data_IF_861694927851
#
_entry.id   IF_861694927851
#
_cell.length_a   1.000
_cell.length_b   1.000
_cell.length_c   1.000
_cell.angle_alpha   90.00
_cell.angle_beta   90.00
_cell.angle_gamma   90.00
#
_symmetry.space_group_name_H-M   'P 1'
#
loop_
_entity.id
_entity.type
_entity.pdbx_description
1 polymer ?
#
# COMPACT_ATOMS: atom_id res chain seq x y z
N UNK A 1 16.47 -18.63 66.50
CA UNK A 1 15.60 -17.60 67.02
C UNK A 1 14.67 -16.70 66.42
N UNK A 2 13.68 -16.52 66.92
CA UNK A 2 12.21 -16.06 66.00
C UNK A 2 11.84 -15.58 65.38
N UNK A 3 10.86 -16.50 64.57
CA UNK A 3 9.31 -16.68 64.54
C UNK A 3 8.41 -15.70 63.96
N UNK A 4 7.95 -16.23 62.95
CA UNK A 4 6.28 -16.04 62.58
C UNK A 4 5.47 -14.88 62.05
N UNK A 5 4.74 -14.84 61.08
CA UNK A 5 3.87 -15.85 60.64
C UNK A 5 3.23 -15.50 59.59
N UNK A 6 2.95 -16.88 58.93
CA UNK A 6 2.12 -17.18 57.77
C UNK A 6 0.56 -17.30 58.23
N UNK A 7 -0.85 -16.79 57.44
CA UNK A 7 -2.00 -17.67 57.47
C UNK A 7 -2.41 -17.44 55.82
N UNK A 8 -2.31 -17.95 54.79
CA UNK A 8 -3.09 -19.32 54.51
C UNK A 8 -4.68 -18.34 54.25
N UNK A 9 -4.81 -18.90 52.42
CA UNK A 9 -6.30 -18.98 52.01
C UNK A 9 -7.78 -19.64 52.39
N UNK A 10 -8.65 -19.98 52.99
CA UNK A 10 -9.41 -20.82 52.46
C UNK A 10 -10.60 -20.85 50.70
N UNK A 11 -10.99 -21.81 50.54
CA UNK A 11 -11.39 -21.85 49.29
C UNK A 11 -13.52 -21.23 49.94
N UNK A 12 -14.00 -21.25 48.57
CA UNK A 12 -15.33 -21.50 48.19
C UNK A 12 -16.53 -22.10 49.21
N UNK A 13 -17.60 -22.05 49.09
CA UNK A 13 -18.85 -23.21 49.37
C UNK A 13 -20.13 -21.89 48.42
N UNK A 14 -20.89 -22.76 47.42
CA UNK A 14 -21.47 -22.24 47.09
C UNK A 14 -23.41 -22.68 47.87
N UNK A 15 -24.13 -21.79 47.25
CA UNK A 15 -25.41 -22.24 46.76
C UNK A 15 -26.45 -20.88 46.75
N UNK A 16 -27.10 -20.39 45.85
CA UNK A 16 -28.29 -20.37 45.14
C UNK A 16 -29.00 -19.44 46.26
N UNK A 17 -30.00 -18.89 45.16
CA UNK A 17 -31.22 -18.31 45.36
C UNK A 17 -32.14 -16.78 45.72
N UNK A 18 -31.93 -15.69 44.88
CA UNK A 18 -32.85 -14.92 44.07
C UNK A 18 -34.31 -14.29 45.50
N UNK A 19 -33.90 -13.30 45.56
CA UNK A 19 -35.57 -12.42 45.52
C UNK A 19 -35.28 -10.98 45.52
N UNK A 20 -35.51 -10.11 44.72
CA UNK A 20 -36.19 -8.91 44.45
C UNK A 20 -35.84 -7.73 45.67
N UNK A 21 -35.13 -6.84 45.38
CA UNK A 21 -35.66 -5.49 46.11
C UNK A 21 -34.91 -3.85 45.15
N UNK A 22 -35.63 -3.74 44.47
CA UNK A 22 -35.98 -2.38 44.29
C UNK A 22 -37.68 -2.22 43.62
N UNK A 23 -37.68 -1.03 44.46
CA UNK A 23 -39.00 0.18 44.38
C UNK A 23 -39.27 0.98 45.35
N UNK A 24 -39.20 2.18 45.07
CA UNK A 24 -39.90 3.73 45.52
C UNK A 24 -39.36 4.09 46.59
N UNK A 25 -38.92 5.01 46.89
CA UNK A 25 -38.90 6.31 47.75
C UNK A 25 -39.53 7.66 46.82
N UNK A 26 -40.16 7.50 46.66
CA UNK A 26 -41.03 9.53 46.04
C UNK A 26 -42.38 9.26 46.29
N UNK A 27 -43.52 9.40 46.57
CA UNK A 27 -44.26 9.49 47.51
C UNK A 27 -44.71 10.40 48.90
N UNK A 28 -45.34 11.28 48.63
CA UNK A 28 -45.66 12.41 50.36
C UNK A 28 -47.14 12.20 50.70
N UNK A 29 -47.12 12.51 51.99
CA UNK A 29 -48.43 12.17 52.52
C UNK A 29 -48.78 10.80 53.27
N UNK A 30 -49.17 11.11 54.17
CA UNK A 30 -49.53 11.34 55.58
C UNK A 30 -49.81 11.37 56.84
N UNK A 31 -49.64 11.70 58.23
CA UNK A 31 -50.15 11.41 59.39
C UNK A 31 -49.03 10.77 61.02
N UNK A 32 -47.70 11.16 61.00
CA UNK A 32 -48.13 11.01 62.63
C UNK A 32 -47.58 12.40 63.17
N UNK A 33 -47.87 12.37 65.01
CA UNK A 33 -48.19 13.56 65.26
C UNK A 33 -46.73 13.94 65.62
N UNK A 34 -46.17 15.36 65.60
CA UNK A 34 -44.98 16.16 67.02
C UNK A 34 -44.36 15.51 67.41
N UNK A 35 -42.91 16.60 66.71
CA UNK A 35 -42.51 17.21 67.89
C UNK A 35 -41.77 18.62 67.03
N UNK A 36 -41.52 19.66 67.44
CA UNK A 36 -41.33 21.14 66.72
C UNK A 36 -39.48 20.41 66.55
N UNK A 37 -39.09 20.82 65.11
CA UNK A 37 -37.69 21.19 64.81
C UNK A 37 -38.07 22.47 63.42
N UNK A 38 -37.64 23.46 64.33
CA UNK A 38 -37.62 24.71 63.98
C UNK A 38 -36.70 25.56 62.37
N UNK A 39 -37.34 25.37 61.28
CA UNK A 39 -36.41 25.91 60.16
C UNK A 39 -35.59 25.26 59.77
N UNK A 40 -36.19 24.53 58.09
CA UNK A 40 -34.96 24.31 57.30
C UNK A 40 -36.23 24.64 56.29
N UNK A 41 -36.44 25.78 55.35
CA UNK A 41 -37.33 26.12 53.89
C UNK A 41 -37.34 24.71 53.10
N UNK A 42 -38.21 24.31 53.28
CA UNK A 42 -38.82 22.96 52.60
C UNK A 42 -39.57 23.49 51.28
N UNK A 43 -38.24 23.91 50.36
CA UNK A 43 -38.93 24.22 48.79
C UNK A 43 -39.60 23.19 48.13
N UNK A 44 -40.92 22.84 48.58
CA UNK A 44 -41.69 22.26 47.66
C UNK A 44 -41.09 22.03 46.05
N UNK A 45 -40.09 21.09 46.04
CA UNK A 45 -39.77 20.85 44.70
C UNK A 45 -41.06 19.91 43.93
N UNK A 46 -41.44 20.40 42.63
CA UNK A 46 -42.35 20.15 41.55
C UNK A 46 -41.41 18.93 40.88
N UNK A 47 -41.35 17.75 41.24
CA UNK A 47 -40.60 17.16 39.86
C UNK A 47 -41.28 16.79 38.49
N UNK A 48 -40.76 17.29 37.63
CA UNK A 48 -41.19 16.79 36.25
C UNK A 48 -40.47 15.97 35.35
N UNK A 49 -41.27 15.12 35.65
CA UNK A 49 -40.63 13.72 34.30
C UNK A 49 -40.64 14.38 32.78
N UNK A 50 -39.44 13.96 32.12
CA UNK A 50 -39.05 14.44 31.10
C UNK A 50 -38.83 13.39 30.19
N UNK A 51 -39.07 13.30 28.49
CA UNK A 51 -38.93 12.10 28.10
C UNK A 51 -37.49 12.47 27.07
N UNK A 52 -36.37 11.40 27.18
CA UNK A 52 -35.53 11.53 26.47
C UNK A 52 -35.23 10.31 25.24
N UNK A 53 -35.33 11.03 23.94
CA UNK A 53 -35.24 9.73 22.78
C UNK A 53 -33.76 10.10 22.64
N UNK A 54 -33.26 8.54 21.95
CA UNK A 54 -31.55 8.75 21.16
C UNK A 54 -32.41 8.02 19.81
N UNK A 55 -32.20 9.24 19.20
CA UNK A 55 -32.34 9.08 17.57
C UNK A 55 -31.77 8.29 16.51
N UNK A 56 -30.02 8.06 17.00
CA UNK A 56 -28.93 8.15 16.22
C UNK A 56 -27.42 7.83 17.12
N UNK A 57 -26.61 7.15 17.02
CA UNK A 57 -25.26 7.17 17.52
C UNK A 57 -25.17 6.17 18.72
N UNK A 58 -26.14 5.54 18.94
CA UNK A 58 -25.92 4.39 20.14
C UNK A 58 -24.93 3.44 20.41
N UNK A 59 -24.53 3.33 19.23
CA UNK A 59 -23.01 2.56 19.16
C UNK A 59 -21.78 3.56 19.41
N UNK A 60 -22.21 4.60 20.11
CA UNK A 60 -20.75 5.88 19.83
C UNK A 60 -20.64 5.61 21.17
N UNK A 61 -21.64 4.84 21.94
CA UNK A 61 -22.06 5.22 23.56
C UNK A 61 -21.76 4.19 24.54
N UNK A 62 -21.06 4.48 25.67
CA UNK A 62 -21.08 3.08 26.46
C UNK A 62 -21.70 2.30 26.88
N UNK A 63 -20.97 0.67 26.83
CA UNK A 63 -21.53 -0.22 26.92
C UNK A 63 -22.01 -0.59 28.38
N UNK A 64 -21.15 0.01 29.44
CA UNK A 64 -21.06 -0.45 30.53
C UNK A 64 -21.40 0.68 31.31
N UNK A 65 -22.68 0.85 31.66
CA UNK A 65 -23.46 1.66 32.82
C UNK A 65 -24.25 2.50 32.17
N UNK A 66 -25.17 3.64 32.87
CA UNK A 66 -25.74 4.69 32.30
C UNK A 66 -25.09 5.44 31.57
N UNK A 67 -25.49 5.26 30.26
CA UNK A 67 -24.51 6.18 29.21
C UNK A 67 -25.07 7.54 28.75
N UNK A 68 -26.31 7.74 29.30
CA UNK A 68 -27.08 9.33 29.77
C UNK A 68 -27.63 9.58 31.38
N UNK A 69 -27.24 10.93 31.26
CA UNK A 69 -28.19 11.85 32.33
C UNK A 69 -28.54 12.53 31.78
N UNK A 70 -29.79 13.41 32.70
CA UNK A 70 -29.95 14.77 32.94
C UNK A 70 -29.68 15.38 34.51
N UNK A 71 -29.09 16.24 34.59
CA UNK A 71 -29.34 17.18 36.24
C UNK A 71 -28.47 15.72 36.98
N UNK A 72 -28.00 15.32 36.76
CA UNK A 72 -27.12 13.73 37.06
C UNK A 72 -28.37 12.87 37.58
N UNK A 73 -29.20 13.02 37.09
CA UNK A 73 -30.20 11.68 37.39
C UNK A 73 -30.47 10.89 36.12
N UNK A 74 -29.93 9.38 36.06
CA UNK A 74 -29.74 8.38 35.19
C UNK A 74 -31.13 8.36 34.30
N UNK A 75 -31.00 8.58 33.33
CA UNK A 75 -32.09 8.36 32.57
C UNK A 75 -32.52 6.60 32.40
N UNK A 76 -33.61 6.43 32.74
CA UNK A 76 -34.46 5.00 32.79
C UNK A 76 -35.19 4.81 31.99
N UNK A 77 -35.86 3.82 30.96
CA UNK A 77 -36.84 3.58 29.89
C UNK A 77 -36.97 5.15 29.43
N UNK A 78 -35.88 5.76 28.65
CA UNK A 78 -36.19 6.36 28.07
C UNK A 78 -37.04 8.19 28.67
N UNK A 79 -37.04 7.76 30.02
CA UNK A 79 -37.37 8.97 30.77
C UNK A 79 -36.55 9.32 32.44
N UNK A 80 -36.63 10.35 32.69
CA UNK A 80 -35.86 10.85 33.92
C UNK A 80 -36.90 12.22 34.63
N UNK A 81 -36.67 12.29 35.74
CA UNK A 81 -37.47 13.20 36.83
C UNK A 81 -36.60 13.90 37.40
N UNK A 82 -37.03 15.20 36.76
CA UNK A 82 -35.57 16.59 36.80
C UNK A 82 -36.88 18.22 38.07
N UNK A 83 -36.19 18.37 38.69
CA UNK A 83 -36.49 19.63 39.49
C UNK A 83 -36.77 20.56 37.92
N UNK A 84 -37.79 21.36 38.05
CA UNK A 84 -38.20 22.16 37.37
C UNK A 84 -37.27 23.69 37.01
N UNK A 85 -36.32 23.68 36.02
CA UNK A 85 -35.21 24.78 36.44
C UNK A 85 -35.24 25.00 34.60
N UNK A 86 -34.96 26.25 34.49
CA UNK A 86 -35.03 27.14 32.79
C UNK A 86 -33.68 26.04 31.85
N UNK A 87 -32.79 25.71 32.31
CA UNK A 87 -31.78 25.00 31.50
C UNK A 87 -31.48 24.04 32.44
N UNK A 88 -31.23 22.94 31.85
CA UNK A 88 -30.55 21.18 32.39
C UNK A 88 -29.21 20.87 31.69
N UNK A 89 -28.69 20.45 32.47
CA UNK A 89 -27.59 19.64 31.71
C UNK A 89 -28.08 18.35 31.60
N UNK A 90 -27.61 17.53 30.33
CA UNK A 90 -27.91 16.61 29.71
C UNK A 90 -26.37 16.16 29.34
N UNK A 91 -25.51 15.06 30.24
CA UNK A 91 -24.50 14.29 30.31
C UNK A 91 -24.46 13.14 29.57
N UNK A 92 -23.47 12.99 28.46
CA UNK A 92 -23.75 11.91 27.56
C UNK A 92 -22.18 11.15 27.47
N UNK A 93 -22.26 9.45 27.91
CA UNK A 93 -20.61 9.01 27.98
C UNK A 93 -20.50 8.35 26.85
N UNK A 94 -19.59 8.87 25.92
CA UNK A 94 -19.06 7.85 24.88
C UNK A 94 -18.18 6.89 25.00
N UNK A 95 -17.95 6.28 23.89
CA UNK A 95 -17.59 4.56 23.88
C UNK A 95 -15.88 5.28 24.12
N UNK A 96 -15.21 4.80 24.76
CA UNK A 96 -14.01 4.56 24.80
C UNK A 96 -12.90 4.82 23.75
N UNK A 97 -12.27 6.11 23.17
CA UNK A 97 -11.56 6.74 22.36
C UNK A 97 -12.80 7.23 21.21
N UNK A 98 -13.77 7.54 21.36
CA UNK A 98 -14.56 8.48 20.80
C UNK A 98 -14.72 9.95 21.30
N UNK A 99 -14.61 10.99 20.75
CA UNK A 99 -15.48 12.18 20.98
C UNK A 99 -16.83 12.34 19.82
N UNK A 100 -18.12 12.60 20.66
CA UNK A 100 -18.86 12.97 20.13
C UNK A 100 -19.51 13.94 20.06
N UNK A 101 -20.18 14.70 19.03
CA UNK A 101 -21.17 15.80 19.11
C UNK A 101 -22.86 15.65 19.02
N UNK A 102 -23.31 16.30 19.62
CA UNK A 102 -24.98 16.07 19.90
C UNK A 102 -25.27 17.34 19.10
N UNK A 103 -27.14 16.98 18.69
CA UNK A 103 -28.31 17.77 17.65
C UNK A 103 -28.90 17.57 19.00
N UNK A 104 -29.79 18.54 20.15
CA UNK A 104 -30.99 18.19 20.79
C UNK A 104 -31.98 19.03 20.64
N UNK A 105 -32.87 18.35 20.01
CA UNK A 105 -33.97 18.95 19.42
C UNK A 105 -34.25 19.58 18.29
N UNK A 106 -33.30 19.25 16.94
CA UNK A 106 -32.91 19.66 16.10
C UNK A 106 -31.41 20.65 15.89
N UNK A 107 -31.20 21.15 17.20
CA UNK A 107 -30.52 22.15 16.98
C UNK A 107 -28.74 21.78 17.46
N UNK A 108 -27.96 22.03 16.68
CA UNK A 108 -26.54 21.86 17.12
C UNK A 108 -26.03 22.88 18.53
N UNK A 109 -25.69 21.68 20.06
CA UNK A 109 -25.65 22.30 21.17
C UNK A 109 -23.91 21.66 21.12
N UNK A 110 -23.14 22.91 21.67
CA UNK A 110 -21.53 22.69 22.00
C UNK A 110 -21.41 21.89 23.41
N UNK A 111 -21.00 20.65 23.41
CA UNK A 111 -20.75 20.28 24.65
C UNK A 111 -19.56 20.34 25.16
N UNK A 112 -19.30 20.37 26.79
CA UNK A 112 -17.96 20.42 27.77
C UNK A 112 -17.47 19.20 28.11
N UNK A 113 -16.19 18.85 27.79
CA UNK A 113 -16.01 17.40 28.62
C UNK A 113 -15.84 17.44 30.12
N UNK A 114 -16.62 16.61 31.25
CA UNK A 114 -16.42 16.94 32.39
C UNK A 114 -16.41 14.95 32.84
N UNK A 115 -14.97 14.99 33.37
CA UNK A 115 -15.17 13.80 33.82
C UNK A 115 -15.38 12.56 33.02
N UNK A 116 -14.95 12.91 31.93
CA UNK A 116 -15.22 11.42 30.71
C UNK A 116 -16.65 11.53 29.92
N UNK A 117 -17.61 12.51 30.70
CA UNK A 117 -18.71 12.57 30.07
C UNK A 117 -18.47 13.77 29.48
N UNK A 118 -19.31 14.22 28.35
CA UNK A 118 -20.03 15.14 27.14
C UNK A 118 -21.04 15.86 27.87
N UNK A 119 -21.01 16.82 28.38
CA UNK A 119 -22.18 17.34 28.95
C UNK A 119 -22.91 19.07 28.28
N UNK A 120 -23.75 18.95 27.79
CA UNK A 120 -24.42 19.97 27.10
C UNK A 120 -25.64 20.37 27.83
N UNK A 121 -25.51 22.09 28.05
CA UNK A 121 -26.43 23.17 28.82
C UNK A 121 -27.21 23.46 27.58
N UNK A 122 -28.59 22.77 28.14
CA UNK A 122 -30.07 23.10 27.18
C UNK A 122 -31.24 24.00 28.08
N UNK A 123 -32.31 24.54 26.98
CA UNK A 123 -32.96 24.88 27.60
C UNK A 123 -34.42 24.31 27.92
N UNK A 124 -35.25 24.14 29.27
CA UNK A 124 -36.54 23.60 29.45
C UNK A 124 -36.93 22.79 28.03
N UNK A 125 -37.17 21.20 28.49
CA UNK A 125 -38.10 20.76 27.65
C UNK A 125 -39.13 20.08 28.03
N UNK A 126 -39.92 19.72 27.64
CA UNK A 126 -41.23 17.96 28.10
C UNK A 126 -40.00 16.90 27.31
N UNK A 127 -39.54 16.70 26.37
CA UNK A 127 -39.09 16.32 25.85
C UNK A 127 -37.21 16.40 25.28
N UNK A 128 -36.44 15.54 24.97
CA UNK A 128 -35.06 15.97 24.13
C UNK A 128 -35.04 15.09 23.29
N UNK A 129 -35.04 15.00 21.88
CA UNK A 129 -34.38 14.36 20.48
C UNK A 129 -33.23 14.73 20.70
N UNK A 130 -32.33 13.68 20.90
CA UNK A 130 -30.69 13.81 20.73
C UNK A 130 -30.45 12.71 19.62
N UNK A 131 -29.89 13.53 18.93
CA UNK A 131 -28.75 13.05 17.88
C UNK A 131 -27.13 12.82 17.85
N UNK A 132 -26.77 11.82 17.98
CA UNK A 132 -25.16 11.47 18.53
C UNK A 132 -24.39 11.72 16.89
N UNK A 133 -23.71 12.37 16.83
CA UNK A 133 -22.65 12.11 16.06
C UNK A 133 -21.03 11.54 16.17
N UNK A 134 -19.80 11.17 15.91
CA UNK A 134 -18.47 11.27 16.23
C UNK A 134 -18.14 12.75 15.68
N UNK A 135 -17.61 13.11 16.83
CA UNK A 135 -16.96 14.38 17.58
C UNK A 135 -15.74 14.10 16.53
N UNK A 136 -14.88 15.07 15.93
CA UNK A 136 -13.71 15.49 14.77
C UNK A 136 -13.40 16.63 14.63
N UNK A 137 -12.63 17.11 14.04
CA UNK A 137 -12.14 17.98 13.12
C UNK A 137 -12.70 17.34 11.80
N UNK A 138 -13.14 18.63 11.27
CA UNK A 138 -14.10 18.14 9.97
C UNK A 138 -12.98 17.46 9.08
N UNK A 139 -11.56 17.60 9.91
CA UNK A 139 -10.63 17.34 8.45
C UNK A 139 -9.42 16.24 8.98
N UNK A 140 -8.89 15.46 8.49
CA UNK A 140 -7.65 14.80 9.46
C UNK A 140 -6.55 14.57 8.12
N UNK A 141 -5.39 14.78 8.95
CA UNK A 141 -4.15 14.75 8.17
C UNK A 141 -3.36 13.52 7.64
N UNK A 142 -3.21 12.85 6.73
CA UNK A 142 -2.24 12.23 5.97
C UNK A 142 -1.22 12.24 5.67
N UNK A 143 -0.17 11.65 6.54
CA UNK A 143 1.39 12.49 6.22
C UNK A 143 2.55 11.42 6.06
N UNK A 144 3.30 11.89 5.09
CA UNK A 144 4.80 10.94 4.73
C UNK A 144 5.68 11.51 4.11
N UNK A 145 7.17 10.86 4.44
CA UNK A 145 8.46 11.95 4.29
C UNK A 145 9.17 10.86 3.90
N UNK A 146 10.43 11.37 3.28
CA UNK A 146 11.40 10.52 2.34
C UNK A 146 12.50 10.47 2.93
N UNK A 147 12.31 11.49 4.27
CA UNK A 147 13.39 11.19 5.18
C UNK A 147 12.81 10.94 6.70
N UNK A 148 13.69 11.36 7.55
CA UNK A 148 13.27 11.08 9.38
C UNK A 148 12.54 11.60 9.74
N UNK A 149 11.73 13.17 9.39
CA UNK A 149 10.92 13.73 9.79
C UNK A 149 9.69 13.56 10.99
N UNK A 150 8.98 12.17 10.07
CA UNK A 150 8.10 11.43 10.74
C UNK A 150 8.18 10.49 11.70
N UNK A 151 9.37 10.07 11.81
CA UNK A 151 10.40 8.68 12.52
C UNK A 151 10.00 7.67 11.17
N UNK A 152 10.37 6.39 11.56
CA UNK A 152 10.30 5.30 10.87
C UNK A 152 8.70 4.76 10.35
N UNK A 153 7.54 5.15 11.39
CA UNK A 153 6.32 4.97 10.66
C UNK A 153 5.64 5.56 10.09
N UNK A 154 6.52 6.72 9.20
CA UNK A 154 5.91 8.26 8.15
C UNK A 154 6.92 7.97 6.69
N UNK A 155 7.94 7.28 7.16
CA UNK A 155 9.25 6.67 6.38
C UNK A 155 8.68 6.28 5.02
N UNK A 156 9.39 6.66 3.72
CA UNK A 156 8.69 6.52 2.66
C UNK A 156 10.48 6.42 1.76
N UNK A 157 10.90 4.98 1.46
CA UNK A 157 12.02 5.16 0.85
C UNK A 157 12.23 4.07 -0.49
N UNK A 158 12.36 4.21 -1.29
CA UNK A 158 12.82 3.57 -2.82
C UNK A 158 11.64 3.10 -3.34
N UNK A 159 11.09 4.55 -3.35
CA UNK A 159 9.76 4.31 -4.16
C UNK A 159 8.82 5.53 -3.70
N UNK A 160 7.47 6.11 -4.31
CA UNK A 160 6.92 7.12 -4.11
C UNK A 160 5.31 7.33 -3.62
N UNK A 161 5.37 7.72 -2.76
CA UNK A 161 3.48 7.78 -2.20
C UNK A 161 3.00 9.22 -2.96
N UNK A 162 1.66 9.14 -3.10
CA UNK A 162 1.06 10.49 -3.49
C UNK A 162 -0.80 10.12 -3.34
N UNK A 163 -1.34 11.08 -2.48
CA UNK A 163 -2.84 10.94 -2.86
C UNK A 163 -3.19 11.15 -3.97
N UNK A 164 -4.04 10.61 -4.75
CA UNK A 164 -4.57 11.40 -5.87
C UNK A 164 -6.16 11.49 -5.81
N UNK A 165 -6.88 11.07 -5.10
CA UNK A 165 -8.05 11.37 -5.02
C UNK A 165 -8.64 11.17 -3.27
N UNK A 166 -9.70 12.07 -2.77
CA UNK A 166 -10.42 11.52 -1.84
C UNK A 166 -12.00 11.94 -2.03
N UNK A 167 -12.64 10.94 -2.33
CA UNK A 167 -14.54 10.82 -2.71
C UNK A 167 -15.13 10.85 -1.60
N UNK A 168 -15.94 11.56 -1.03
CA UNK A 168 -17.06 11.44 -0.14
C UNK A 168 -18.20 10.54 -0.32
N UNK A 169 -18.82 9.78 0.45
CA UNK A 169 -20.14 8.76 0.03
C UNK A 169 -21.09 9.81 -0.74
N UNK A 170 -21.25 10.88 -0.95
CA UNK A 170 -22.26 11.55 -1.54
C UNK A 170 -21.58 12.04 -2.98
N UNK A 171 -20.22 11.78 -3.48
CA UNK A 171 -19.64 12.04 -4.26
C UNK A 171 -18.46 13.13 -4.30
N UNK A 172 -18.71 13.86 -3.57
CA UNK A 172 -17.78 15.40 -3.20
C UNK A 172 -16.44 14.94 -2.80
N UNK A 173 -15.92 16.03 -3.00
CA UNK A 173 -14.37 16.41 -3.25
C UNK A 173 -13.95 16.31 -1.43
N UNK A 174 -13.07 15.16 -0.71
CA UNK A 174 -13.06 14.92 0.67
C UNK A 174 -11.45 15.37 0.68
N UNK A 175 -10.84 15.97 -0.57
CA UNK A 175 -9.77 16.67 0.21
C UNK A 175 -9.43 18.10 0.03
N UNK A 176 -9.25 18.85 1.60
CA UNK A 176 -8.88 20.41 1.83
C UNK A 176 -8.15 20.98 1.46
N UNK A 177 -8.20 22.27 2.03
CA UNK A 177 -7.23 23.00 1.58
C UNK A 177 -5.49 22.95 1.72
N UNK A 178 -4.98 21.95 2.72
CA UNK A 178 -3.96 21.51 2.39
C UNK A 178 -3.52 20.49 1.82
N UNK A 179 -2.80 19.83 0.86
CA UNK A 179 -2.77 19.63 -0.08
C UNK A 179 -1.42 19.56 -0.41
N UNK A 180 -0.02 19.48 0.52
CA UNK A 180 1.68 19.46 0.07
C UNK A 180 1.98 18.18 -0.18
N UNK A 181 1.76 17.90 -1.73
CA UNK A 181 2.83 16.85 -1.99
C UNK A 181 3.77 16.99 -2.50
N UNK A 182 5.47 16.67 -1.89
CA UNK A 182 6.50 17.27 -2.98
C UNK A 182 7.40 15.97 -2.73
N UNK A 183 8.61 16.03 -3.52
CA UNK A 183 9.61 15.28 -3.39
C UNK A 183 10.28 14.86 -1.79
N UNK A 184 9.91 15.65 -1.09
CA UNK A 184 10.54 15.58 0.71
C UNK A 184 9.47 14.90 1.51
N UNK A 185 8.21 15.90 1.26
CA UNK A 185 6.98 15.49 2.37
C UNK A 185 5.47 15.49 1.78
N UNK A 186 4.96 14.49 1.91
CA UNK A 186 3.47 14.64 2.05
C UNK A 186 2.82 15.28 3.31
N UNK A 187 1.97 15.98 3.54
CA UNK A 187 0.60 16.38 4.13
C UNK A 187 -0.61 16.49 3.70
N UNK A 188 -1.42 15.75 3.69
CA UNK A 188 -2.89 16.20 2.82
C UNK A 188 -4.02 15.86 3.75
N UNK A 189 -4.82 17.02 4.19
CA UNK A 189 -5.81 17.34 4.74
C UNK A 189 -7.05 16.69 4.20
N UNK A 190 -8.26 15.43 4.47
CA UNK A 190 -8.89 14.81 4.16
C UNK A 190 -10.34 14.67 5.33
N UNK A 191 -11.42 15.00 4.55
CA UNK A 191 -12.29 14.44 5.06
C UNK A 191 -12.74 13.36 5.88
N UNK A 192 -12.98 13.09 6.51
CA UNK A 192 -13.51 11.71 7.57
C UNK A 192 -14.65 11.35 6.73
N UNK A 193 -14.27 9.66 6.69
CA UNK A 193 -15.61 8.23 5.34
C UNK A 193 -15.18 8.78 4.08
N UNK A 194 -14.16 9.71 3.68
CA UNK A 194 -13.89 9.76 2.64
C UNK A 194 -12.89 8.42 1.99
N UNK A 195 -13.47 7.88 0.19
CA UNK A 195 -12.61 6.48 0.32
C UNK A 195 -11.61 7.68 -0.42
N UNK A 196 -10.16 7.22 -0.08
CA UNK A 196 -9.16 7.72 -0.67
C UNK A 196 -8.23 7.02 -1.37
N UNK A 197 -7.91 7.64 -2.62
CA UNK A 197 -7.07 6.67 -3.22
C UNK A 197 -5.46 7.21 -3.30
N UNK A 198 -4.73 6.38 -3.27
CA UNK A 198 -2.95 6.12 -3.29
C UNK A 198 -2.21 5.88 -3.93
N UNK A 199 -1.58 6.36 -5.28
CA UNK A 199 -0.60 5.80 -5.79
C UNK A 199 0.35 5.49 -5.16
N UNK A 200 1.34 4.38 -5.18
CA UNK A 200 2.32 3.73 -4.25
C UNK A 200 2.93 3.35 -5.04
N UNK A 201 4.41 3.84 -5.77
CA UNK A 201 4.72 3.44 -6.99
C UNK A 201 6.23 3.02 -6.42
N UNK A 202 6.80 1.81 -6.68
CA UNK A 202 8.20 0.83 -6.47
C UNK A 202 9.08 1.91 -7.55
N UNK A 203 9.72 2.31 -7.07
CA UNK A 203 11.72 2.23 -7.69
C UNK A 203 11.53 0.86 -8.24
N UNK A 204 12.41 1.11 -9.73
CA UNK A 204 12.76 0.27 -10.69
C UNK A 204 13.71 -1.26 -9.77
N UNK A 205 13.92 -2.13 -9.99
CA UNK A 205 14.57 -2.80 -8.94
C UNK A 205 13.80 -3.55 -7.39
N UNK A 206 12.57 -2.88 -6.68
CA UNK A 206 12.24 -2.79 -5.74
C UNK A 206 10.53 -3.48 -5.92
N UNK A 207 10.26 -3.99 -5.00
CA UNK A 207 8.86 -4.23 -5.00
C UNK A 207 8.02 -3.48 -3.82
N UNK A 208 7.01 -3.37 -3.84
CA UNK A 208 5.82 -3.06 -3.04
C UNK A 208 5.65 -4.29 -1.79
N UNK A 209 6.24 -4.47 -0.27
CA UNK A 209 5.50 -5.88 0.33
C UNK A 209 4.44 -5.42 0.86
N UNK A 210 4.39 -4.38 1.92
CA UNK A 210 3.49 -3.75 2.77
C UNK A 210 3.62 -2.15 2.80
N UNK A 211 2.80 -1.71 3.23
CA UNK A 211 1.84 -0.07 4.05
C UNK A 211 1.11 -0.39 4.72
N UNK A 212 0.90 0.39 5.72
CA UNK A 212 0.30 0.93 6.58
C UNK A 212 0.27 2.55 7.00
N UNK A 213 -1.36 2.28 7.45
CA UNK A 213 -1.66 3.96 7.75
C UNK A 213 -1.82 3.86 9.61
N UNK A 214 -0.90 3.60 10.27
CA UNK A 214 -0.86 3.99 11.79
C UNK A 214 -1.37 2.23 12.05
N UNK A 215 -0.85 1.19 11.24
CA UNK A 215 -1.17 -0.09 11.61
C UNK A 215 -2.60 -0.44 10.65
N UNK A 216 -3.59 0.72 9.82
CA UNK A 216 -4.59 0.25 9.24
C UNK A 216 -3.75 -0.69 7.46
N UNK A 217 -4.32 -0.93 7.67
CA UNK A 217 -4.13 -2.04 6.13
C UNK A 217 -4.76 -0.99 4.74
N UNK A 218 -4.60 -0.80 3.52
CA UNK A 218 -5.09 -0.43 2.40
C UNK A 218 -5.16 -1.76 1.22
N UNK A 219 -5.77 -1.29 0.33
CA UNK A 219 -6.40 -2.40 -0.35
C UNK A 219 -6.11 -1.82 -1.68
N UNK A 220 -5.45 -3.19 -2.53
CA UNK A 220 -4.85 -2.86 -4.11
C UNK A 220 -6.08 -2.29 -5.00
N UNK A 221 -6.19 -1.58 -5.82
CA UNK A 221 -6.89 -1.29 -6.83
C UNK A 221 -6.61 -1.88 -8.30
N UNK A 222 -7.71 -2.02 -9.09
CA UNK A 222 -7.33 -2.53 -10.65
C UNK A 222 -6.11 -1.37 -11.12
N UNK A 223 -6.04 -0.14 -11.42
CA UNK A 223 -5.14 0.38 -11.86
C UNK A 223 -3.68 0.52 -10.95
N UNK A 224 -2.74 0.35 -11.92
CA UNK A 224 -1.19 -0.06 -11.51
C UNK A 224 -0.98 0.73 -10.36
N UNK A 225 -0.27 0.01 -9.26
CA UNK A 225 0.09 0.98 -8.17
C UNK A 225 -0.94 1.74 -7.63
N UNK A 226 -2.25 1.68 -7.73
CA UNK A 226 -3.37 2.37 -6.64
C UNK A 226 -3.56 1.62 -5.85
N UNK A 227 -4.04 2.01 -4.20
CA UNK A 227 -4.71 1.63 -2.83
C UNK A 227 -5.29 2.71 -2.76
N UNK A 228 -6.79 1.37 -1.81
CA UNK A 228 -7.47 2.48 -1.49
C UNK A 228 -7.69 2.13 0.46
N UNK A 229 -8.12 3.86 0.91
CA UNK A 229 -8.47 3.23 2.55
C UNK A 229 -9.87 4.10 2.82
N UNK A 230 -10.61 4.16 3.11
CA UNK A 230 -11.66 4.82 4.07
C UNK A 230 -10.81 6.05 5.27
N UNK A 231 -10.54 7.06 4.62
CA UNK A 231 -10.46 7.98 5.67
C UNK A 231 -11.10 8.05 7.13
N UNK A 232 -9.97 7.44 8.08
CA UNK A 232 -10.62 6.98 9.81
C UNK A 232 -10.53 9.00 10.15
N UNK A 233 -10.95 8.80 11.58
CA UNK A 233 -11.53 9.65 12.54
C UNK A 233 -10.23 9.94 13.04
N UNK A 234 -9.14 10.11 12.37
CA UNK A 234 -7.86 10.23 12.64
C UNK A 234 -6.96 10.84 12.00
N UNK A 235 -5.66 11.33 12.64
CA UNK A 235 -4.48 11.35 12.00
C UNK A 235 -3.26 10.66 11.48
N UNK A 236 -3.09 9.95 10.23
CA UNK A 236 -2.56 9.34 9.45
C UNK A 236 -1.00 9.31 9.16
N UNK A 237 -0.08 8.55 9.47
CA UNK A 237 1.41 8.42 8.93
C UNK A 237 0.97 7.19 7.96
N UNK A 238 1.58 7.53 7.05
CA UNK A 238 2.05 6.89 6.02
C UNK A 238 3.55 6.25 5.35
N UNK A 239 3.23 4.62 5.95
CA UNK A 239 4.36 4.14 5.60
C UNK A 239 4.20 3.00 4.56
N UNK A 240 5.16 3.10 3.39
CA UNK A 240 5.59 2.41 2.47
C UNK A 240 7.19 1.50 2.63
N UNK A 241 6.65 0.07 2.18
CA UNK A 241 7.75 -0.89 2.65
C UNK A 241 8.20 -1.56 1.53
N UNK A 242 9.67 -0.83 0.51
CA UNK A 242 9.64 -1.70 -0.70
C UNK A 242 11.30 -2.35 -0.84
N UNK A 243 10.91 -3.53 -0.89
CA UNK A 243 12.17 -4.27 -0.81
C UNK A 243 13.04 -4.59 -2.28
N UNK A 244 14.35 -4.47 -1.83
CA UNK A 244 14.69 -4.82 -3.02
C UNK A 244 15.10 -5.97 -3.71
N UNK A 245 14.58 -6.55 -5.06
CA UNK A 245 14.15 -7.50 -5.68
C UNK A 245 14.57 -7.90 -7.00
N UNK A 246 15.33 -8.85 -7.52
CA UNK A 246 15.45 -8.87 -9.10
C UNK A 246 14.36 -9.16 -9.53
N UNK A 247 15.45 -8.48 -10.66
CA UNK A 247 14.21 -9.19 -12.48
C UNK A 247 14.18 -10.70 -12.44
N UNK A 248 13.27 -11.15 -13.04
CA UNK A 248 13.16 -12.57 -13.35
C UNK A 248 13.20 -12.82 -14.61
N UNK A 249 13.51 -14.10 -15.01
CA UNK A 249 13.92 -15.22 -15.93
C UNK A 249 13.36 -16.53 -15.98
N UNK A 250 12.31 -16.71 -16.02
CA UNK A 250 11.82 -18.19 -16.53
C UNK A 250 12.24 -18.38 -17.54
N UNK A 251 12.91 -20.01 -17.91
CA UNK A 251 13.22 -20.36 -18.98
C UNK A 251 12.41 -22.09 -18.87
N UNK A 252 12.00 -22.29 -20.09
CA UNK A 252 11.46 -23.33 -20.39
C UNK A 252 11.98 -24.23 -22.12
N UNK A 253 13.14 -23.65 -22.05
CA UNK A 253 13.78 -24.22 -23.18
C UNK A 253 15.02 -25.06 -23.42
N UNK A 254 15.66 -26.10 -24.14
CA UNK A 254 16.16 -27.21 -24.40
C UNK A 254 17.48 -26.90 -24.58
N UNK A 255 17.78 -25.52 -25.19
CA UNK A 255 18.80 -24.73 -25.62
C UNK A 255 19.14 -23.83 -24.81
N UNK A 256 18.28 -22.82 -24.08
CA UNK A 256 18.48 -21.83 -22.98
C UNK A 256 18.35 -22.28 -21.74
N UNK A 257 19.15 -22.59 -20.95
CA UNK A 257 19.40 -23.29 -19.20
C UNK A 257 18.94 -22.14 -18.37
N UNK A 258 19.54 -21.09 -18.56
CA UNK A 258 18.91 -19.66 -18.19
C UNK A 258 19.04 -18.36 -18.39
N UNK A 259 19.64 -17.22 -17.92
CA UNK A 259 20.11 -15.84 -17.96
C UNK A 259 19.95 -14.72 -17.46
N UNK A 260 20.62 -13.85 -17.73
CA UNK A 260 20.15 -12.42 -16.82
C UNK A 260 19.52 -11.34 -17.93
N UNK A 261 18.95 -9.97 -17.32
CA UNK A 261 18.98 -8.96 -17.94
C UNK A 261 19.51 -7.90 -17.38
N UNK A 262 19.49 -6.99 -18.41
CA UNK A 262 20.32 -5.52 -17.44
C UNK A 262 19.78 -4.12 -18.48
N UNK A 263 20.02 -3.61 -17.59
CA UNK A 263 19.22 -2.22 -18.33
C UNK A 263 17.87 -1.77 -18.46
N UNK A 264 17.14 -2.73 -17.07
CA UNK A 264 16.01 -2.71 -17.04
C UNK A 264 15.31 -1.59 -16.56
N UNK A 265 16.03 -0.51 -16.28
CA UNK A 265 15.88 0.66 -15.47
C UNK A 265 15.50 1.60 -16.64
N UNK A 266 16.02 1.69 -17.67
CA UNK A 266 15.67 2.07 -19.01
C UNK A 266 14.65 1.94 -19.70
N UNK A 267 13.90 0.55 -19.30
CA UNK A 267 12.32 -0.05 -20.08
C UNK A 267 11.28 0.44 -19.11
N UNK A 268 11.43 0.45 -17.93
CA UNK A 268 10.39 0.75 -16.76
C UNK A 268 10.86 1.54 -15.82
N UNK A 269 9.82 2.68 -15.20
CA UNK A 269 10.26 2.92 -14.27
C UNK A 269 9.65 2.54 -13.07
N UNK A 270 9.37 1.55 -12.72
CA UNK A 270 8.77 0.99 -11.85
C UNK A 270 8.91 -0.47 -11.34
N UNK A 271 9.18 -1.10 -10.21
CA UNK A 271 9.19 -2.49 -10.03
C UNK A 271 10.19 -2.96 -10.53
N UNK A 272 9.51 -4.38 -11.16
CA UNK A 272 10.59 -5.04 -11.91
C UNK A 272 10.25 -5.60 -12.94
N UNK A 273 10.76 -6.16 -14.17
CA UNK A 273 10.49 -6.80 -15.18
C UNK A 273 10.86 -8.93 -15.01
N UNK A 274 9.84 -9.11 -15.81
CA UNK A 274 9.95 -10.61 -15.81
C UNK A 274 10.02 -10.95 -17.90
N UNK A 275 11.27 -11.73 -17.96
CA UNK A 275 11.39 -12.51 -18.91
C UNK A 275 10.94 -13.92 -19.08
N UNK A 276 10.04 -14.44 -20.19
CA UNK A 276 9.57 -15.58 -20.16
C UNK A 276 10.51 -16.14 -21.58
N UNK A 277 10.85 -16.78 -21.59
CA UNK A 277 11.70 -17.79 -22.68
C UNK A 277 11.36 -19.25 -22.76
N UNK A 278 10.72 -19.90 -23.99
CA UNK A 278 10.48 -20.88 -24.08
C UNK A 278 10.44 -21.19 -25.68
N UNK A 279 10.70 -23.05 -26.06
CA UNK A 279 10.77 -23.13 -27.21
C UNK A 279 9.65 -23.00 -27.96
N UNK A 280 9.66 -22.82 -29.30
CA UNK A 280 8.31 -22.87 -30.22
C UNK A 280 7.74 -24.35 -30.28
N UNK A 281 6.13 -24.59 -30.44
CA UNK A 281 6.02 -25.75 -30.93
C UNK A 281 6.51 -26.06 -32.00
N UNK A 282 6.02 -26.93 -32.59
CA UNK A 282 6.73 -27.89 -33.91
C UNK A 282 6.24 -26.68 -34.91
N UNK A 283 4.65 -26.57 -34.77
CA UNK A 283 4.07 -25.78 -35.87
C UNK A 283 5.27 -24.45 -35.88
N UNK A 284 4.79 -23.62 -35.35
CA UNK A 284 5.15 -21.96 -34.50
C UNK A 284 6.68 -22.51 -35.38
N UNK A 285 7.48 -23.13 -34.73
CA UNK A 285 8.98 -23.59 -35.25
C UNK A 285 9.03 -23.63 -36.83
N UNK A 286 8.40 -24.41 -37.52
CA UNK A 286 8.23 -24.97 -38.80
C UNK A 286 7.68 -23.82 -39.39
N UNK A 287 6.92 -22.63 -39.50
CA UNK A 287 6.73 -21.15 -39.94
C UNK A 287 7.72 -20.41 -39.79
N UNK A 288 8.22 -20.30 -38.53
CA UNK A 288 9.34 -19.46 -38.81
C UNK A 288 10.39 -19.56 -38.98
N UNK A 289 10.93 -21.23 -39.38
CA UNK A 289 11.79 -21.83 -40.15
C UNK A 289 11.49 -21.29 -41.92
N UNK A 290 10.56 -21.43 -42.14
CA UNK A 290 9.79 -21.25 -43.35
C UNK A 290 10.59 -19.79 -43.81
N UNK A 291 9.58 -18.84 -43.06
CA UNK A 291 9.83 -17.14 -42.64
C UNK A 291 11.24 -16.71 -43.07
N UNK A 292 12.34 -17.35 -42.03
CA UNK A 292 13.87 -16.95 -41.85
C UNK A 292 15.08 -17.78 -43.11
N UNK A 293 14.25 -18.20 -43.68
CA UNK A 293 15.19 -19.44 -44.50
C UNK A 293 16.38 -18.72 -45.22
N UNK A 294 15.67 -17.52 -46.07
CA UNK A 294 16.62 -16.68 -46.93
C UNK A 294 17.49 -15.55 -46.16
N UNK A 295 17.10 -15.29 -44.63
CA UNK A 295 18.33 -14.69 -43.31
C UNK A 295 19.15 -15.57 -43.02
N UNK A 296 18.99 -17.11 -42.79
CA UNK A 296 19.82 -18.12 -42.06
C UNK A 296 20.70 -18.48 -43.00
N UNK A 297 20.34 -18.49 -44.48
CA UNK A 297 21.39 -19.23 -45.43
C UNK A 297 21.56 -20.30 -45.11
N UNK A 298 23.20 -20.91 -45.01
CA UNK A 298 23.65 -22.33 -45.00
C UNK A 298 23.77 -22.34 -43.35
N UNK A 299 24.13 -21.25 -42.30
CA UNK A 299 24.30 -21.33 -41.27
C UNK A 299 22.56 -22.17 -40.42
N UNK A 300 23.02 -22.83 -39.54
CA UNK A 300 22.78 -23.85 -38.46
C UNK A 300 21.56 -23.15 -37.25
N UNK A 301 20.48 -23.73 -37.26
CA UNK A 301 19.38 -22.06 -36.42
C UNK A 301 19.40 -23.89 -35.10
N UNK A 302 19.61 -23.06 -34.04
CA UNK A 302 20.27 -23.89 -32.78
C UNK A 302 18.40 -23.87 -31.94
N UNK A 303 17.99 -23.34 -31.92
CA UNK A 303 16.55 -22.63 -31.09
C UNK A 303 15.63 -22.15 -32.11
N UNK A 304 14.18 -22.52 -31.70
CA UNK A 304 13.23 -21.48 -32.21
C UNK A 304 12.50 -21.26 -30.41
N UNK A 305 12.75 -20.01 -30.69
CA UNK A 305 12.24 -19.19 -28.92
C UNK A 305 11.08 -18.29 -28.96
N UNK A 306 10.18 -18.67 -28.22
CA UNK A 306 8.64 -17.35 -28.33
C UNK A 306 9.27 -16.61 -26.87
N UNK A 307 9.86 -15.12 -27.07
CA UNK A 307 10.13 -14.22 -25.97
C UNK A 307 9.23 -13.26 -25.71
N UNK A 308 8.96 -13.65 -24.11
CA UNK A 308 7.77 -12.42 -23.30
C UNK A 308 8.18 -11.73 -22.24
N UNK A 309 7.99 -10.46 -22.68
CA UNK A 309 8.51 -9.53 -21.56
C UNK A 309 7.45 -8.87 -20.75
N UNK A 310 7.41 -8.68 -19.45
CA UNK A 310 6.41 -8.21 -18.61
C UNK A 310 6.85 -7.32 -17.95
N UNK A 311 6.34 -6.26 -17.37
CA UNK A 311 6.38 -5.63 -16.10
C UNK A 311 5.52 -6.14 -15.38
N UNK A 312 6.32 -5.87 -13.96
CA UNK A 312 5.50 -6.69 -12.57
C UNK A 312 5.42 -6.00 -11.98
N UNK A 313 4.53 -5.44 -10.89
CA UNK A 313 4.33 -4.48 -9.47
C UNK A 313 3.47 -5.57 -8.21
N UNK A 314 4.05 -6.07 -7.32
CA UNK A 314 3.37 -6.54 -6.06
C UNK A 314 2.20 -5.42 -5.64
N UNK A 315 0.51 -6.35 -5.39
CA UNK A 315 -0.34 -5.75 -5.42
C UNK A 315 0.03 -5.58 -3.71
N UNK A 316 1.02 -5.41 -2.94
CA UNK A 316 0.98 -5.41 -1.30
C UNK A 316 1.24 -6.54 -0.75
N UNK A 317 1.30 -7.86 -1.62
CA UNK A 317 1.85 -9.07 -1.61
C UNK A 317 2.32 -9.53 -2.59
N UNK A 318 3.16 -10.98 -1.78
CA UNK A 318 4.61 -11.47 -3.29
C UNK A 318 3.47 -12.60 -4.22
N UNK A 319 1.84 -12.57 -3.77
CA UNK A 319 1.28 -13.42 -4.57
C UNK A 319 0.44 -12.66 -5.98
N UNK A 320 0.31 -11.69 -5.61
CA UNK A 320 -0.70 -11.12 -6.77
C UNK A 320 0.05 -9.80 -7.36
N UNK A 321 0.29 -9.49 -8.38
CA UNK A 321 0.76 -8.45 -9.34
C UNK A 321 -0.32 -7.59 -10.15
N UNK A 322 0.38 -6.22 -10.24
CA UNK A 322 -0.49 -6.02 -11.98
C UNK A 322 0.84 -6.32 -12.60
N UNK A 323 0.65 -7.02 -13.62
CA UNK A 323 1.74 -7.72 -14.92
C UNK A 323 0.78 -6.82 -16.20
N UNK A 324 2.02 -6.23 -17.17
CA UNK A 324 1.84 -5.73 -18.56
C UNK A 324 2.51 -5.94 -19.35
N UNK A 325 2.29 -6.69 -20.52
CA UNK A 325 2.89 -7.16 -21.64
C UNK A 325 3.57 -6.21 -22.24
N UNK A 326 5.01 -6.18 -22.49
CA UNK A 326 5.99 -5.06 -23.08
C UNK A 326 6.43 -6.14 -24.42
N UNK A 327 6.10 -5.16 -25.96
CA UNK A 327 6.55 -6.15 -26.99
C UNK A 327 7.12 -5.42 -28.09
N UNK A 328 7.28 -3.79 -27.53
CA UNK A 328 8.16 -2.74 -28.05
C UNK A 328 8.82 -2.32 -27.13
N UNK A 329 9.36 -1.60 -27.14
CA UNK A 329 10.39 -0.63 -25.99
C UNK A 329 11.18 0.57 -26.58
N UNK A 330 11.12 1.51 -25.94
CA UNK A 330 11.95 2.96 -26.28
C UNK A 330 13.38 2.73 -26.50
N UNK A 331 14.07 2.04 -25.41
CA UNK A 331 15.40 1.84 -24.88
C UNK A 331 15.19 0.31 -24.97
N UNK A 332 16.90 -0.03 -25.87
CA UNK A 332 17.43 -1.66 -25.60
C UNK A 332 17.55 -2.05 -24.21
N UNK A 333 16.95 -3.55 -24.29
CA UNK A 333 16.97 -4.21 -22.86
C UNK A 333 18.13 -5.42 -23.23
N UNK A 334 19.59 -5.46 -22.21
CA UNK A 334 20.48 -6.74 -22.70
C UNK A 334 19.98 -7.63 -22.62
N UNK A 335 19.87 -8.29 -23.35
CA UNK A 335 19.71 -10.27 -22.44
C UNK A 335 21.04 -11.05 -22.39
N UNK A 336 20.81 -11.69 -21.74
CA UNK A 336 21.78 -12.77 -21.54
C UNK A 336 21.60 -14.09 -21.80
N UNK A 337 22.26 -15.18 -21.94
CA UNK A 337 21.42 -16.60 -21.99
C UNK A 337 22.60 -17.50 -21.70
N UNK A 338 22.30 -18.48 -21.01
CA UNK A 338 23.66 -19.30 -20.80
C UNK A 338 22.44 -20.52 -21.25
N UNK A 339 23.88 -20.77 -22.60
CA UNK A 339 23.17 -22.24 -23.73
C UNK A 339 23.54 -23.49 -22.80
N UNK A 340 22.51 -24.76 -23.57
CA UNK A 340 22.90 -25.67 -23.48
C UNK A 340 24.44 -26.71 -23.55
N UNK A 341 24.49 -27.19 -23.15
CA UNK A 341 26.44 -27.88 -23.08
C UNK A 341 26.83 -28.08 -23.86
N UNK A 342 26.00 -28.55 -24.99
CA UNK A 342 26.21 -29.48 -26.18
C UNK A 342 26.33 -27.71 -27.24
N UNK A 343 26.03 -26.85 -27.25
CA UNK A 343 26.27 -25.56 -27.10
C UNK A 343 27.38 -24.84 -27.23
N UNK A 344 28.13 -25.35 -25.65
CA UNK A 344 28.99 -24.65 -25.22
C UNK A 344 30.29 -24.78 -25.74
N UNK A 345 31.14 -23.83 -26.05
CA UNK A 345 32.83 -24.36 -26.55
C UNK A 345 32.52 -24.64 -28.11
N UNK A 346 31.58 -24.01 -29.12
CA UNK A 346 31.51 -24.43 -30.42
C UNK A 346 33.13 -22.61 -31.01
N UNK A 347 33.59 -23.84 -31.98
CA UNK A 347 34.46 -22.79 -32.34
C UNK A 347 34.06 -21.99 -33.03
N UNK A 348 32.58 -21.89 -33.61
CA UNK A 348 31.75 -21.40 -34.48
C UNK A 348 31.24 -19.76 -33.93
N UNK A 349 30.57 -18.72 -34.48
CA UNK A 349 30.09 -18.04 -33.60
C UNK A 349 28.06 -17.96 -33.95
N UNK A 350 28.03 -17.48 -32.94
CA UNK A 350 26.29 -17.48 -33.15
C UNK A 350 25.81 -15.99 -33.29
N UNK A 351 24.32 -15.78 -33.88
CA UNK A 351 23.46 -14.68 -33.84
C UNK A 351 21.99 -14.75 -33.56
N UNK A 352 21.37 -13.93 -33.54
CA UNK A 352 19.67 -13.98 -33.58
C UNK A 352 19.04 -13.79 -34.89
N UNK A 353 18.00 -14.51 -34.96
CA UNK A 353 17.30 -13.22 -36.08
C UNK A 353 15.78 -13.52 -35.73
N UNK A 354 15.13 -11.78 -35.19
CA UNK A 354 13.87 -11.82 -34.93
C UNK A 354 13.23 -11.61 -35.97
N UNK A 355 11.75 -12.13 -35.71
CA UNK A 355 11.05 -12.17 -36.34
C UNK A 355 9.69 -11.24 -35.41
N UNK A 356 9.14 -10.08 -35.68
CA UNK A 356 8.28 -9.15 -35.36
C UNK A 356 6.50 -8.72 -36.18
N UNK A 357 6.10 -9.06 -35.08
CA UNK A 357 4.51 -8.53 -35.74
C UNK A 357 4.32 -7.03 -35.80
N UNK A 358 4.62 -5.86 -36.60
CA UNK A 358 4.77 -4.49 -36.10
C UNK A 358 3.47 -4.36 -36.27
N UNK A 359 2.74 -3.22 -35.65
CA UNK A 359 1.39 -2.65 -35.57
C UNK A 359 0.61 -2.75 -36.94
N UNK A 360 1.32 -2.57 -37.63
CA UNK A 360 0.26 -2.51 -39.22
C UNK A 360 0.32 -3.54 -40.15
N UNK A 361 0.56 -5.22 -38.59
CA UNK A 361 0.35 -6.36 -39.36
C UNK A 361 1.65 -6.76 -40.19
N UNK A 362 2.13 -5.99 -40.48
CA UNK A 362 3.02 -6.16 -41.50
C UNK A 362 4.59 -7.27 -40.32
N UNK A 363 5.71 -8.45 -40.79
CA UNK A 363 6.70 -8.81 -40.23
C UNK A 363 7.40 -8.24 -40.58
N UNK A 364 8.15 -8.18 -39.50
CA UNK A 364 9.76 -7.40 -39.98
C UNK A 364 10.69 -8.38 -39.05
N UNK A 365 12.11 -8.59 -39.79
CA UNK A 365 13.03 -9.40 -39.53
C UNK A 365 14.55 -8.33 -39.05
N UNK A 366 14.90 -8.96 -38.19
CA UNK A 366 16.26 -8.17 -37.75
C UNK A 366 17.54 -9.20 -37.46
N UNK A 367 18.23 -9.16 -38.34
CA UNK A 367 19.75 -9.55 -37.35
C UNK A 367 20.29 -9.11 -36.62
N UNK A 368 20.37 -9.64 -35.54
CA UNK A 368 20.78 -9.00 -34.01
C UNK A 368 22.03 -10.09 -33.72
N UNK A 369 23.62 -9.22 -33.87
CA UNK A 369 24.97 -9.78 -33.29
C UNK A 369 24.39 -10.05 -31.69
N UNK A 370 25.42 -11.31 -31.43
CA UNK A 370 25.85 -11.14 -30.20
C UNK A 370 27.11 -11.97 -29.37
N UNK A 371 27.21 -10.57 -28.66
CA UNK A 371 28.33 -11.02 -28.31
C UNK A 371 28.32 -13.17 -27.46
N UNK A 372 29.63 -13.43 -27.81
CA UNK A 372 29.60 -15.26 -27.10
C UNK A 372 30.54 -15.40 -26.41
N UNK A 373 30.67 -15.61 -25.28
CA UNK A 373 31.64 -15.89 -24.43
C UNK A 373 31.34 -17.63 -24.23
N UNK A 374 32.38 -18.03 -24.95
CA UNK A 374 33.28 -19.43 -25.86
C UNK A 374 33.23 -20.13 -24.46
N UNK A 375 33.75 -19.48 -22.99
CA UNK A 375 34.54 -20.34 -22.24
C UNK A 375 32.91 -20.60 -21.25
N UNK A 376 32.34 -20.04 -20.82
CA UNK A 376 31.18 -19.78 -19.96
C UNK A 376 29.93 -20.53 -20.96
N UNK A 377 29.69 -20.07 -22.22
CA UNK A 377 28.97 -20.92 -22.81
C UNK A 377 27.42 -19.85 -22.73
N UNK A 378 27.74 -18.65 -23.18
CA UNK A 378 27.23 -17.48 -22.59
C UNK A 378 26.86 -16.64 -24.25
N UNK A 379 25.72 -15.65 -23.87
CA UNK A 379 25.54 -15.26 -25.38
C UNK A 379 25.06 -14.08 -24.24
N UNK A 380 25.07 -12.80 -25.16
CA UNK A 380 24.45 -11.53 -24.53
C UNK A 380 24.23 -10.75 -25.71
N UNK A 381 22.94 -10.12 -26.03
CA UNK A 381 22.54 -9.16 -27.23
C UNK A 381 21.66 -7.97 -26.76
N UNK A 382 21.57 -7.25 -27.67
CA UNK A 382 20.14 -5.90 -27.50
C UNK A 382 19.07 -6.15 -28.05
N UNK A 383 18.19 -5.97 -27.19
CA UNK A 383 16.92 -6.07 -28.07
C UNK A 383 16.05 -5.00 -27.42
N UNK A 384 15.34 -4.59 -28.18
CA UNK A 384 13.78 -3.69 -28.02
C UNK A 384 12.91 -4.02 -28.68
N UNK A 385 12.38 -5.13 -28.75
CA UNK A 385 11.02 -6.26 -29.36
C UNK A 385 11.17 -7.51 -28.52
N UNK A 386 9.98 -7.95 -28.08
CA UNK A 386 9.41 -9.20 -27.69
C UNK A 386 8.34 -10.13 -28.24
N UNK A 387 8.79 -10.86 -28.79
CA UNK A 387 8.44 -11.45 -30.40
C UNK A 387 9.44 -13.18 -30.28
N UNK A 388 9.38 -13.43 -31.52
CA UNK A 388 9.79 -14.99 -31.83
C UNK A 388 11.71 -14.66 -32.26
N UNK A 389 12.42 -15.59 -31.83
CA UNK A 389 13.31 -15.61 -32.22
C UNK A 389 14.20 -17.24 -32.46
N UNK A 390 15.05 -16.79 -33.59
CA UNK A 390 15.91 -17.62 -33.82
C UNK A 390 17.14 -17.63 -33.47
N UNK A 391 17.72 -18.38 -32.31
CA UNK A 391 19.42 -18.89 -32.36
C UNK A 391 19.98 -19.54 -33.39
N UNK A 392 20.81 -18.74 -34.06
CA UNK A 392 21.54 -19.26 -35.12
C UNK A 392 23.36 -19.43 -34.55
N UNK A 393 23.68 -20.33 -35.57
CA UNK A 393 25.03 -20.76 -35.18
C UNK A 393 25.51 -21.17 -36.36
N UNK A 394 26.83 -19.67 -36.81
CA UNK A 394 27.65 -20.22 -37.53
C UNK A 394 28.85 -20.99 -37.63
N UNK A 395 29.33 -21.86 -38.61
CA UNK A 395 30.39 -22.57 -38.82
C UNK A 395 31.84 -21.36 -38.89
N UNK A 396 31.04 -20.15 -39.69
CA UNK A 396 32.38 -19.52 -40.31
C UNK A 396 32.42 -18.56 -39.43
N UNK A 397 33.83 -18.37 -39.16
CA UNK A 397 34.19 -17.27 -37.90
C UNK A 397 34.30 -15.64 -38.68
N UNK A 398 33.15 -15.23 -39.48
CA UNK A 398 32.84 -13.78 -39.51
C UNK A 398 32.39 -13.22 -38.44
N UNK A 399 33.78 -13.55 -37.23
CA UNK A 399 33.85 -12.55 -35.97
C UNK A 399 34.82 -11.21 -36.53
N UNK A 400 34.50 -10.36 -37.67
CA UNK A 400 34.98 -9.01 -38.00
C UNK A 400 33.91 -8.44 -36.67
N UNK A 401 34.59 -8.05 -35.66
CA UNK A 401 34.17 -6.66 -35.00
C UNK A 401 34.53 -5.69 -36.18
N UNK A 402 33.49 -5.30 -37.18
CA UNK A 402 33.51 -4.03 -37.69
C UNK A 402 34.10 -2.57 -36.61
N UNK A 403 34.98 -2.57 -36.22
CA UNK A 403 35.62 -1.50 -35.74
C UNK A 403 36.76 -1.34 -36.73
N UNK A 404 36.88 -1.09 -37.82
CA UNK A 404 37.96 -0.78 -38.76
C UNK A 404 38.22 -0.42 -39.94
N UNK A 405 36.82 0.66 -40.65
CA UNK A 405 37.42 0.79 -42.20
C UNK A 405 36.22 2.03 -42.77
N UNK A 406 36.91 3.31 -41.99
CA UNK A 406 36.65 4.78 -42.79
C UNK A 406 37.35 4.52 -43.46
N UNK A 407 36.70 4.54 -45.34
CA UNK A 407 36.92 4.08 -46.48
C UNK A 407 35.63 5.05 -47.50
N UNK A 408 36.14 6.58 -47.79
CA UNK A 408 35.29 7.37 -48.88
C UNK A 408 35.62 6.36 -50.01
N UNK A 409 33.55 6.62 -50.53
CA UNK A 409 34.44 7.36 -52.09
C UNK A 409 32.55 7.89 -52.69
N UNK A 410 32.53 8.86 -52.58
CA UNK A 410 31.58 9.84 -54.01
C UNK A 410 29.75 8.88 -54.18
N UNK A 411 29.02 9.98 -54.14
CA UNK A 411 29.35 11.13 -54.96
C UNK A 411 27.83 12.05 -54.60
N UNK A 412 28.37 13.74 -54.29
CA UNK A 412 27.49 14.53 -54.52
C UNK A 412 26.03 14.72 -54.49
N UNK A 413 25.72 15.57 -54.07
CA UNK A 413 24.64 16.58 -54.30
C UNK A 413 24.97 17.92 -53.54
N UNK A 414 24.80 19.47 -54.69
CA UNK A 414 25.57 20.50 -54.06
C UNK A 414 24.12 21.33 -53.26
N UNK A 415 24.72 22.15 -52.26
CA UNK A 415 23.71 23.13 -51.12
C UNK A 415 24.83 23.74 -50.69
N UNK A 416 25.34 24.90 -50.55
CA UNK A 416 26.65 25.93 -50.24
C UNK A 416 25.83 26.86 -49.09
N UNK A 417 26.34 26.85 -48.19
CA UNK A 417 25.98 28.87 -47.92
C UNK A 417 26.89 28.58 -46.43
N UNK A 418 27.77 29.13 -46.39
CA UNK A 418 28.73 30.05 -45.75
C UNK A 418 28.49 30.16 -43.94
N UNK A 419 29.71 29.97 -42.96
CA UNK A 419 30.41 30.54 -42.36
C UNK A 419 29.66 31.02 -40.51
N UNK A 420 29.74 30.25 -39.76
CA UNK A 420 30.79 31.15 -38.63
C UNK A 420 31.74 30.30 -37.64
N UNK A 421 32.66 30.79 -37.82
CA UNK A 421 33.84 30.67 -36.43
C UNK A 421 33.02 30.85 -35.12
N UNK A 422 33.71 30.13 -33.91
CA UNK A 422 34.20 30.50 -32.97
C UNK A 422 34.66 29.45 -31.74
N UNK A 423 35.82 29.10 -31.90
CA UNK A 423 36.45 28.75 -30.67
C UNK A 423 36.23 27.96 -29.89
N UNK A 424 36.57 26.63 -29.56
CA UNK A 424 36.97 26.13 -28.14
C UNK A 424 37.17 26.48 -26.49
N UNK A 425 36.66 25.76 -25.83
CA UNK A 425 37.04 25.08 -24.67
C UNK A 425 36.38 24.43 -24.18
N UNK A 426 38.04 23.46 -23.55
CA UNK A 426 37.83 22.32 -22.81
C UNK A 426 37.60 22.34 -21.17
N UNK A 427 36.90 21.28 -21.14
CA UNK A 427 36.95 20.57 -19.74
C UNK A 427 36.49 18.96 -19.45
N UNK A 428 37.65 18.43 -19.00
CA UNK A 428 38.17 17.34 -18.36
C UNK A 428 36.87 16.46 -18.27
N UNK A 429 36.83 15.33 -18.47
CA UNK A 429 35.64 14.20 -17.69
C UNK A 429 36.55 12.91 -17.59
N UNK A 430 36.97 12.68 -16.10
CA UNK A 430 37.55 11.79 -14.93
C UNK A 430 36.68 10.40 -15.58
N UNK A 431 37.36 9.48 -16.03
CA UNK A 431 37.09 7.88 -16.06
C UNK A 431 37.42 7.36 -14.77
N UNK A 432 35.83 7.17 -14.21
CA UNK A 432 36.00 6.16 -12.88
C UNK A 432 35.67 4.54 -13.58
N UNK A 433 36.27 3.65 -14.35
CA UNK A 433 36.06 2.17 -13.96
C UNK A 433 35.29 1.81 -12.57
N UNK A 434 33.94 1.43 -13.00
CA UNK A 434 32.96 0.70 -11.49
C UNK A 434 33.39 -0.47 -12.02
N UNK A 435 33.89 -1.93 -11.26
CA UNK A 435 34.06 -2.77 -11.19
C UNK A 435 32.57 -3.15 -10.76
N UNK A 436 31.84 -4.38 -11.91
CA UNK A 436 30.59 -5.30 -11.62
C UNK A 436 30.33 -5.36 -9.85
N UNK A 437 29.21 -5.34 -9.32
CA UNK A 437 29.20 -6.04 -7.73
C UNK A 437 29.12 -7.40 -8.23
N UNK A 438 29.55 -8.47 -7.57
CA UNK A 438 29.07 -9.33 -7.32
C UNK A 438 27.98 -9.83 -6.21
N UNK A 439 26.98 -10.69 -7.12
CA UNK A 439 26.03 -11.26 -6.21
C UNK A 439 26.27 -12.42 -5.99
N UNK A 440 26.17 -12.77 -4.01
CA UNK A 440 26.53 -13.28 -3.48
C UNK A 440 26.65 -12.92 -1.83
N UNK A 441 25.40 -12.81 -1.28
CA UNK A 441 25.09 -12.88 0.52
C UNK A 441 23.81 -12.77 0.59
N UNK A 442 23.11 -13.95 0.43
CA UNK A 442 21.34 -13.92 0.98
C UNK A 442 21.38 -14.69 1.84
N UNK A 443 22.14 -15.00 2.58
CA UNK A 443 22.09 -15.70 3.87
C UNK A 443 21.76 -15.50 4.95
N UNK A 444 22.11 -13.79 5.07
CA UNK A 444 21.73 -13.34 6.45
C UNK A 444 20.67 -12.50 6.57
N UNK A 445 20.20 -12.13 5.45
CA UNK A 445 18.79 -11.41 5.29
C UNK A 445 17.73 -12.17 5.24
N UNK A 446 17.99 -13.59 5.12
CA UNK A 446 17.01 -14.98 4.91
C UNK A 446 16.41 -14.85 7.06
N UNK A 447 17.72 -15.00 7.67
CA UNK A 447 17.63 -15.27 8.94
C UNK A 447 16.75 -14.14 9.49
N UNK A 448 16.82 -12.94 9.26
CA UNK A 448 16.04 -11.90 9.56
C UNK A 448 14.60 -11.69 9.53
N UNK A 449 14.56 -12.29 8.19
CA UNK A 449 13.17 -12.57 7.99
C UNK A 449 12.18 -13.62 8.25
N UNK A 450 12.83 -14.52 8.65
CA UNK A 450 12.45 -15.28 9.29
C UNK A 450 11.69 -15.05 10.52
N UNK A 451 12.74 -14.33 11.42
CA UNK A 451 12.25 -14.09 12.91
C UNK A 451 11.06 -12.99 12.41
N UNK A 452 11.13 -11.65 11.72
CA UNK A 452 9.54 -10.85 11.61
C UNK A 452 8.32 -12.10 10.97
N UNK A 453 8.83 -12.46 10.23
CA UNK A 453 7.47 -13.68 10.03
C UNK A 453 7.50 -14.34 11.52
N UNK A 454 7.78 -14.52 12.55
CA UNK A 454 7.87 -15.52 13.65
C UNK A 454 6.42 -14.32 14.25
N UNK A 455 7.22 -13.56 14.75
CA UNK A 455 7.25 -12.39 15.68
C UNK A 455 5.76 -12.28 15.21
N UNK A 456 4.89 -12.17 13.28
CA UNK A 456 3.79 -11.78 13.93
C UNK A 456 3.03 -12.64 13.80
N UNK A 457 3.11 -14.08 13.48
CA UNK A 457 2.40 -15.05 14.11
C UNK A 457 1.78 -15.48 15.18
N UNK A 458 2.75 -15.14 16.22
CA UNK A 458 2.56 -15.11 17.71
C UNK A 458 1.89 -14.06 17.87
N UNK A 459 1.94 -12.44 17.55
CA UNK A 459 1.19 -11.15 17.85
C UNK A 459 -0.57 -11.74 17.29
N UNK A 460 -0.96 -12.48 16.54
CA UNK A 460 -1.98 -13.24 15.58
C UNK A 460 -2.71 -14.23 16.76
N UNK A 461 -1.94 -14.64 16.78
CA UNK A 461 -1.98 -16.10 17.81
C UNK A 461 -2.43 -15.32 19.31
N UNK A 462 -1.97 -14.52 20.11
CA UNK A 462 -1.68 -13.73 21.22
C UNK A 462 -3.14 -13.06 21.06
N UNK A 463 -3.73 -12.47 20.20
CA UNK A 463 -4.76 -11.44 19.36
C UNK A 463 -6.07 -12.44 19.51
N UNK A 464 -5.79 -13.31 18.61
CA UNK A 464 -7.05 -14.81 18.16
C UNK A 464 -7.54 -15.43 19.97
N UNK A 465 -6.63 -15.63 21.03
CA UNK A 465 -6.71 -16.29 22.38
C UNK A 465 -7.55 -15.11 23.49
N UNK A 466 -7.42 -13.89 22.88
CA UNK A 466 -8.06 -12.96 23.54
C UNK A 466 -9.48 -12.79 23.04
N UNK A 467 -9.69 -13.19 22.35
CA UNK A 467 -11.27 -13.07 21.63
C UNK A 467 -12.02 -14.36 22.17
N UNK A 468 -11.42 -15.03 22.74
CA UNK A 468 -12.08 -16.19 23.00
C UNK A 468 -11.67 -17.00 24.66
N UNK A 469 -11.08 -15.69 25.30
CA UNK A 469 -11.88 -15.81 26.86
C UNK A 469 -12.88 -14.76 27.40
#
# INVERSE_FOLDING_TARGET
MVKTKKKKSLKFKNKMAWLLGLVMICVFGTMLSGENVQGADVRLVNPKTVTVNIKSGLELLDTFGPYIKVDDCVVTDNMVNVEKADMHKISILPQFGYSIEAKINGDKVDGVEEDGWQVYTVAEADMYDIEISKAGSGVYTVTWAYDDTFGEDGKVANGSVRIISAILPDGSNGIENINDQNEKVGLVAIKPDSMVTVKIKPDYGYQFVAGSLNGNTITAGSEVSTFTFIMPRTNLHLSALFTKTNDIINTESSDVKSGSISNGENVVDSGNIRLEVKDLSENEAAVLEGDIKENVGNDVVSAYLDMNLYSVINKGNKTEAWENKLTELTNNLTVTFNLADDLKGKDGSFYIIREHMEADGSKSFAKIPVIYDKENGTISFDTDKFSTYALVYSTDDNSRNDSDNNDNNSNEVIGKNDNNNLEEKATDTKTSNAKAPKTGDTTQVMELVIIMIAGIIVAVSAFKNRINE
#
